data_IF_648843925510
#
_entry.id   IF_648843925510
#
_cell.length_a   1.000
_cell.length_b   1.000
_cell.length_c   1.000
_cell.angle_alpha   90.00
_cell.angle_beta   90.00
_cell.angle_gamma   90.00
#
_symmetry.space_group_name_H-M   'P 1'
#
loop_
_entity.id
_entity.type
_entity.pdbx_description
1 polymer ?
#
# COMPACT_ATOMS: atom_id res chain seq x y z
N UNK A 1 -1.10 -3.86 27.08
CA UNK A 1 -2.02 -2.75 27.65
C UNK A 1 -1.86 -1.25 26.87
N UNK A 2 -0.88 -1.40 27.81
CA UNK A 2 -0.30 0.50 27.00
C UNK A 2 -0.71 0.60 25.33
N UNK A 3 -0.35 0.01 24.15
CA UNK A 3 -0.47 0.04 22.90
C UNK A 3 -2.31 0.09 22.96
N UNK A 4 -2.85 -0.57 23.33
CA UNK A 4 -4.58 -0.33 23.77
C UNK A 4 -4.59 1.33 24.13
N UNK A 5 -4.16 1.51 25.58
CA UNK A 5 -4.81 2.68 25.72
C UNK A 5 -3.70 3.93 25.22
N UNK A 6 -2.88 4.10 23.86
CA UNK A 6 -2.46 4.76 23.25
C UNK A 6 -3.82 4.89 21.90
N UNK A 7 -3.87 3.75 21.67
CA UNK A 7 -5.07 3.84 20.66
C UNK A 7 -6.64 4.35 21.29
N UNK A 8 -6.44 4.54 21.95
CA UNK A 8 -8.45 4.74 22.69
C UNK A 8 -7.91 6.40 23.28
N UNK A 9 -6.83 6.88 23.71
CA UNK A 9 -6.20 8.74 23.57
C UNK A 9 -6.34 9.00 22.75
N UNK A 10 -5.69 8.61 21.15
CA UNK A 10 -5.63 9.09 20.16
C UNK A 10 -7.20 8.85 18.79
N UNK A 11 -8.10 8.52 19.56
CA UNK A 11 -9.24 7.89 19.24
C UNK A 11 -9.12 7.18 17.52
N UNK A 12 -7.30 6.48 17.50
CA UNK A 12 -7.41 5.94 16.29
C UNK A 12 -8.21 4.96 15.62
N UNK A 13 -8.69 5.24 14.36
CA UNK A 13 -9.74 4.45 13.58
C UNK A 13 -9.01 3.17 13.13
N UNK A 14 -9.93 1.91 12.94
CA UNK A 14 -9.38 0.33 12.25
C UNK A 14 -10.01 0.45 11.12
N UNK A 15 -10.47 1.03 10.27
CA UNK A 15 -10.58 1.53 8.64
C UNK A 15 -9.75 0.53 7.57
N UNK A 16 -8.22 0.63 7.63
CA UNK A 16 -6.78 0.38 8.00
C UNK A 16 -6.35 0.20 8.52
N UNK A 17 -5.07 0.03 7.57
CA UNK A 17 -3.28 -0.52 8.92
C UNK A 17 -3.37 1.04 9.39
N UNK A 18 -2.67 0.68 10.61
CA UNK A 18 -2.73 1.35 11.77
C UNK A 18 -1.33 2.74 11.00
N UNK A 19 -2.33 3.95 10.98
CA UNK A 19 -1.13 5.59 10.94
C UNK A 19 -0.11 5.18 11.65
N UNK A 20 0.76 4.95 11.46
CA UNK A 20 2.28 5.00 12.73
C UNK A 20 2.63 6.36 12.56
N UNK A 21 2.59 7.01 11.69
CA UNK A 21 3.24 8.34 11.18
C UNK A 21 2.54 9.36 11.72
N UNK A 22 1.23 9.09 11.90
CA UNK A 22 0.39 10.05 12.35
C UNK A 22 0.19 9.94 14.00
N UNK A 23 0.48 8.83 14.31
CA UNK A 23 1.02 8.24 15.96
C UNK A 23 1.89 9.08 16.41
N UNK A 24 2.95 9.30 15.90
CA UNK A 24 4.71 9.58 15.91
C UNK A 24 4.06 10.87 16.12
N UNK A 25 3.64 11.79 14.97
CA UNK A 25 2.99 13.29 15.20
C UNK A 25 2.34 13.41 16.52
N UNK A 26 1.24 12.45 16.31
CA UNK A 26 0.24 13.26 17.73
C UNK A 26 0.96 13.02 19.26
N UNK A 27 2.68 12.14 19.42
CA UNK A 27 3.40 12.10 20.24
C UNK A 27 4.57 13.57 20.19
N UNK A 28 4.51 14.07 19.33
CA UNK A 28 5.58 15.16 19.60
C UNK A 28 6.66 15.05 19.10
N UNK A 29 6.83 14.01 18.85
CA UNK A 29 7.96 12.60 18.35
C UNK A 29 8.73 13.40 16.79
N UNK A 30 10.00 14.39 16.58
CA UNK A 30 10.52 14.15 15.58
C UNK A 30 10.87 12.52 14.36
N UNK A 31 10.66 12.56 13.56
CA UNK A 31 10.49 11.85 13.06
C UNK A 31 11.56 11.45 11.46
N UNK A 32 12.89 11.31 11.21
CA UNK A 32 13.67 11.32 10.71
C UNK A 32 13.76 10.00 9.64
N UNK A 33 13.62 9.93 8.05
CA UNK A 33 13.86 8.68 7.23
C UNK A 33 14.75 8.87 6.15
N UNK A 34 16.05 8.00 6.85
CA UNK A 34 17.52 8.45 5.76
C UNK A 34 17.89 6.78 5.69
N UNK A 35 18.62 6.64 4.66
CA UNK A 35 19.38 5.92 4.29
C UNK A 35 20.30 4.82 5.63
N UNK A 36 20.20 3.89 5.68
CA UNK A 36 20.88 3.43 7.06
C UNK A 36 21.85 2.15 6.36
N UNK A 37 22.98 2.20 6.76
CA UNK A 37 23.72 0.26 6.28
C UNK A 37 22.93 -0.15 7.26
N UNK A 38 23.90 -1.06 8.62
CA UNK A 38 23.32 -2.09 9.16
C UNK A 38 22.10 -2.11 10.43
N UNK A 39 21.66 -0.76 10.56
CA UNK A 39 21.03 0.10 11.69
C UNK A 39 19.33 -0.19 10.51
N UNK A 40 18.36 -0.53 11.12
CA UNK A 40 17.23 -0.38 11.14
C UNK A 40 16.30 0.99 11.30
N UNK A 41 16.87 1.14 12.63
CA UNK A 41 16.00 2.76 13.05
C UNK A 41 16.39 2.42 14.53
N UNK A 42 16.90 3.92 15.08
CA UNK A 42 16.97 4.17 16.40
C UNK A 42 16.45 5.22 17.36
N UNK A 43 15.62 5.38 18.42
CA UNK A 43 15.01 6.11 19.39
C UNK A 43 16.27 6.99 19.95
N UNK A 44 16.32 8.60 20.05
CA UNK A 44 16.64 9.51 20.74
C UNK A 44 15.66 10.42 21.95
N UNK A 45 16.26 10.27 22.80
CA UNK A 45 15.08 11.47 24.11
C UNK A 45 16.07 12.61 24.15
N UNK A 46 15.36 13.38 23.63
CA UNK A 46 15.87 14.92 24.23
C UNK A 46 15.30 15.32 25.05
N UNK A 47 15.77 16.48 25.87
CA UNK A 47 15.41 16.76 27.10
C UNK A 47 14.12 17.86 26.67
N UNK A 48 14.03 18.46 25.63
CA UNK A 48 12.88 19.50 24.92
C UNK A 48 12.02 18.45 23.86
N UNK A 49 12.29 17.59 23.09
CA UNK A 49 11.88 16.67 22.02
C UNK A 49 12.39 15.19 22.30
N UNK A 50 11.85 14.51 21.84
CA UNK A 50 12.32 13.32 21.02
C UNK A 50 12.44 12.69 19.66
N UNK A 51 13.10 12.15 19.43
CA UNK A 51 13.40 11.50 17.88
C UNK A 51 13.21 10.53 17.62
N UNK A 52 13.53 10.21 16.31
CA UNK A 52 13.42 8.54 15.88
C UNK A 52 13.50 8.77 14.47
N UNK A 53 14.70 7.98 14.41
CA UNK A 53 15.63 8.06 12.62
C UNK A 53 15.39 6.59 12.65
N UNK A 54 14.27 5.95 11.39
CA UNK A 54 14.42 4.94 10.58
C UNK A 54 15.15 4.48 9.16
N UNK A 55 15.52 3.51 9.11
CA UNK A 55 16.14 3.08 7.65
C UNK A 55 15.07 2.96 6.47
N UNK A 56 15.38 4.29 5.70
CA UNK A 56 14.52 4.61 4.24
C UNK A 56 14.85 2.94 3.21
N UNK A 57 15.99 2.61 3.43
CA UNK A 57 16.23 1.17 2.60
C UNK A 57 15.14 0.00 2.84
N UNK A 58 14.68 -0.14 4.09
CA UNK A 58 14.04 -1.34 4.64
C UNK A 58 12.33 -0.87 3.88
N UNK A 59 12.11 -2.55 3.64
CA UNK A 59 10.90 -2.44 3.08
C UNK A 59 9.29 -1.72 4.12
N UNK A 60 8.88 -1.50 3.26
CA UNK A 60 7.49 -0.52 4.19
C UNK A 60 6.94 -1.25 5.67
N UNK A 61 7.17 -2.68 5.37
CA UNK A 61 6.38 -3.30 6.62
C UNK A 61 7.24 -3.53 7.77
N UNK A 62 8.84 -3.36 7.53
CA UNK A 62 9.96 -3.38 8.21
C UNK A 62 9.79 -1.93 8.95
N UNK A 63 9.96 -0.59 8.31
CA UNK A 63 9.95 0.55 8.34
C UNK A 63 8.49 0.84 9.38
N UNK A 64 7.57 0.16 9.17
CA UNK A 64 6.24 0.05 10.46
C UNK A 64 6.87 -0.17 11.46
N UNK A 65 6.85 -1.49 11.29
CA UNK A 65 7.18 -2.07 12.52
C UNK A 65 8.65 -1.52 13.44
N UNK A 66 9.47 -1.07 12.52
CA UNK A 66 10.56 -0.53 13.35
C UNK A 66 10.27 1.02 14.40
N UNK A 67 9.32 1.59 13.22
CA UNK A 67 8.54 2.92 14.12
C UNK A 67 7.95 2.61 15.31
N UNK A 68 7.02 1.72 14.84
CA UNK A 68 6.27 0.95 16.45
C UNK A 68 6.91 0.26 17.57
N UNK A 69 8.32 0.04 17.00
CA UNK A 69 9.30 -0.94 18.26
C UNK A 69 9.43 0.66 18.89
N UNK A 70 10.02 2.19 18.06
CA UNK A 70 10.97 2.81 18.90
C UNK A 70 9.60 3.96 19.32
N UNK A 71 8.42 3.86 19.10
CA UNK A 71 7.21 4.60 19.50
C UNK A 71 7.08 3.54 20.72
N UNK A 72 7.29 2.27 21.14
CA UNK A 72 7.27 1.50 22.37
C UNK A 72 8.23 1.85 23.40
N UNK A 73 9.21 2.30 22.75
CA UNK A 73 10.59 3.17 23.99
C UNK A 73 10.18 4.12 24.36
N UNK A 74 9.89 5.10 23.73
CA UNK A 74 9.20 6.40 23.97
C UNK A 74 7.79 6.16 25.15
N UNK A 75 6.81 5.44 24.42
CA UNK A 75 5.70 5.52 25.51
C UNK A 75 6.21 4.48 26.69
N UNK A 76 6.89 3.55 26.82
CA UNK A 76 7.03 2.60 27.56
C UNK A 76 8.18 3.55 29.06
N UNK A 77 8.90 4.60 28.45
CA UNK A 77 9.90 5.02 29.26
C UNK A 77 11.16 4.68 29.21
N UNK A 78 11.22 3.60 28.52
CA UNK A 78 12.94 3.25 27.89
C UNK A 78 13.91 4.51 27.87
N UNK A 79 15.14 4.09 28.14
CA UNK A 79 16.06 5.26 27.70
C UNK A 79 16.63 4.46 26.70
N UNK A 80 17.38 5.66 26.06
CA UNK A 80 18.15 5.49 24.77
C UNK A 80 19.06 4.52 24.77
N UNK A 81 18.88 3.87 23.11
CA UNK A 81 19.31 2.52 22.93
C UNK A 81 21.39 3.03 22.53
N UNK A 82 21.27 4.36 22.72
CA UNK A 82 22.42 5.01 22.04
C UNK A 82 23.58 5.67 22.91
N UNK A 83 23.18 5.90 24.37
CA UNK A 83 23.68 6.46 25.54
C UNK A 83 25.21 6.44 26.07
N UNK A 84 25.21 4.83 25.76
CA UNK A 84 26.71 4.15 25.79
C UNK A 84 27.09 3.99 24.77
N UNK A 85 28.11 4.61 24.48
CA UNK A 85 29.30 4.20 23.72
C UNK A 85 29.67 3.10 23.37
N UNK A 86 29.20 2.15 24.29
CA UNK A 86 29.26 0.46 23.91
C UNK A 86 27.95 -0.09 23.96
N UNK A 87 26.72 0.77 23.88
CA UNK A 87 25.24 -0.05 23.55
C UNK A 87 25.04 -0.67 22.48
N UNK A 88 25.66 -0.57 21.32
CA UNK A 88 25.50 -1.22 19.84
C UNK A 88 26.10 -2.66 19.67
N UNK A 89 26.87 -2.55 21.16
CA UNK A 89 27.85 -4.30 21.52
C UNK A 89 27.39 -5.06 22.61
N UNK A 90 26.13 -4.29 22.97
CA UNK A 90 25.50 -5.28 24.27
C UNK A 90 24.17 -4.61 23.68
N UNK A 91 23.64 -4.81 22.79
CA UNK A 91 22.21 -4.95 22.53
C UNK A 91 22.02 -6.45 22.18
N UNK A 92 21.17 -6.75 23.30
CA UNK A 92 20.38 -8.04 23.89
C UNK A 92 18.84 -8.22 23.47
N UNK A 93 18.58 -8.67 22.27
CA UNK A 93 17.24 -8.31 21.92
C UNK A 93 16.46 -9.28 22.28
N UNK A 94 16.94 -10.29 23.65
CA UNK A 94 16.08 -11.04 24.32
C UNK A 94 16.12 -10.22 26.02
N UNK A 95 16.27 -8.66 26.13
CA UNK A 95 16.37 -8.37 26.84
C UNK A 95 15.00 -8.11 27.36
N UNK A 96 14.49 -7.46 28.88
CA UNK A 96 13.22 -7.66 28.90
C UNK A 96 13.10 -6.10 28.39
N UNK A 97 13.50 -5.48 28.21
CA UNK A 97 13.60 -3.85 27.36
C UNK A 97 12.82 -3.96 25.88
N UNK A 98 13.57 -5.01 25.36
CA UNK A 98 13.34 -4.84 23.76
C UNK A 98 12.35 -5.70 23.41
N UNK A 99 12.08 -6.96 24.52
CA UNK A 99 10.88 -7.75 24.06
C UNK A 99 9.61 -7.18 24.87
N UNK A 100 9.48 -5.84 25.69
CA UNK A 100 8.35 -5.34 26.08
C UNK A 100 7.95 -4.26 24.50
N UNK A 101 9.10 -3.36 23.93
CA UNK A 101 8.83 -2.32 22.96
C UNK A 101 8.25 -3.50 21.66
N UNK A 102 9.37 -4.96 21.60
CA UNK A 102 8.51 -5.39 20.53
C UNK A 102 7.16 -6.06 20.60
N UNK A 103 6.85 -6.35 21.74
CA UNK A 103 5.73 -7.02 22.28
C UNK A 103 4.63 -5.55 21.92
N UNK A 104 5.16 -4.02 22.60
CA UNK A 104 4.52 -3.09 22.33
C UNK A 104 4.13 -2.73 20.54
N UNK A 105 5.41 -2.69 19.93
CA UNK A 105 5.01 -2.68 18.90
C UNK A 105 3.92 -3.49 17.66
N UNK A 106 3.76 -4.91 18.07
CA UNK A 106 3.35 -6.32 17.59
C UNK A 106 1.71 -5.67 17.90
N UNK A 107 1.39 -5.12 19.24
CA UNK A 107 -0.06 -4.60 19.56
C UNK A 107 -0.46 -3.19 19.30
N UNK A 108 0.31 -2.00 18.99
CA UNK A 108 0.56 -0.98 18.03
C UNK A 108 -0.20 -1.39 16.47
N UNK A 109 0.31 -2.27 15.78
CA UNK A 109 0.31 -2.42 14.46
C UNK A 109 -1.21 -4.07 14.51
N UNK A 110 -1.33 -4.28 15.71
CA UNK A 110 -2.15 -5.17 15.41
C UNK A 110 -3.49 -5.58 16.44
N UNK A 111 -3.73 -4.26 16.72
CA UNK A 111 -5.22 -3.86 17.49
C UNK A 111 -6.75 -4.90 17.10
N UNK A 112 -6.84 -5.13 18.46
CA UNK A 112 -7.92 -6.44 18.36
C UNK A 112 -8.81 -6.09 17.26
N UNK A 113 -9.71 -4.61 16.81
CA UNK A 113 -10.65 -4.40 16.10
C UNK A 113 -10.29 -4.42 14.93
N UNK A 114 -9.05 -3.91 14.41
CA UNK A 114 -8.33 -4.19 13.26
C UNK A 114 -8.43 -5.69 12.78
N UNK A 115 -7.83 -6.45 13.25
CA UNK A 115 -7.37 -7.86 13.84
C UNK A 115 -8.79 -8.31 13.31
N UNK A 116 -10.00 -8.56 14.13
CA UNK A 116 -11.79 -9.07 14.01
C UNK A 116 -11.88 -8.52 12.22
N UNK A 117 -12.01 -7.16 12.30
CA UNK A 117 -12.45 -6.74 10.93
C UNK A 117 -11.72 -7.56 9.86
N UNK A 118 -10.15 -7.73 9.89
CA UNK A 118 -9.41 -8.48 8.58
C UNK A 118 -9.64 -9.52 8.90
N UNK A 119 -10.07 -10.36 9.91
CA UNK A 119 -10.32 -11.46 9.57
C UNK A 119 -11.81 -12.32 9.30
N UNK A 120 -12.99 -11.68 9.67
CA UNK A 120 -13.91 -11.21 8.90
C UNK A 120 -14.09 -10.73 7.43
N UNK A 121 -13.19 -10.16 6.91
CA UNK A 121 -12.86 -10.05 5.67
C UNK A 121 -12.56 -10.92 4.67
N UNK A 122 -11.66 -11.88 4.95
CA UNK A 122 -11.70 -12.75 4.42
C UNK A 122 -12.25 -13.92 3.72
N UNK A 123 -11.76 -14.17 2.19
CA UNK A 123 -12.66 -14.65 1.52
C UNK A 123 -13.23 -16.55 2.30
N UNK A 124 -11.81 -17.09 2.92
CA UNK A 124 -12.04 -18.48 3.77
C UNK A 124 -12.79 -18.33 4.46
N UNK A 125 -12.84 -17.13 5.44
CA UNK A 125 -13.98 -16.81 6.92
C UNK A 125 -15.62 -16.70 5.88
N UNK A 126 -15.34 -15.80 5.05
CA UNK A 126 -16.96 -15.53 4.70
C UNK A 126 -17.91 -16.84 4.17
N UNK A 127 -16.24 -17.35 3.29
CA UNK A 127 -17.18 -19.17 2.95
C UNK A 127 -17.29 -20.36 3.81
N UNK A 128 -16.23 -20.00 4.67
CA UNK A 128 -16.66 -21.18 6.33
C UNK A 128 -15.68 -21.85 5.67
N UNK A 129 -14.72 -21.85 5.30
CA UNK A 129 -13.23 -22.75 5.10
C UNK A 129 -11.77 -22.84 5.61
N UNK A 130 -11.33 -23.51 5.90
CA UNK A 130 -10.36 -23.09 6.77
C UNK A 130 -9.03 -22.51 5.88
N UNK A 131 -8.49 -21.55 6.59
CA UNK A 131 -7.24 -20.39 5.83
C UNK A 131 -6.60 -21.11 4.82
N UNK A 132 -6.27 -21.05 3.51
CA UNK A 132 -5.00 -21.02 3.20
C UNK A 132 -4.02 -20.07 2.90
N UNK A 133 -3.18 -20.33 2.62
CA UNK A 133 -1.58 -19.40 2.40
C UNK A 133 -2.03 -17.80 2.01
N UNK A 134 -3.06 -18.01 1.12
CA UNK A 134 -3.29 -16.50 0.27
C UNK A 134 -4.56 -15.86 1.21
N UNK A 135 -5.10 -16.08 2.19
CA UNK A 135 -5.91 -15.54 2.91
C UNK A 135 -4.38 -15.24 4.33
N UNK A 136 -3.43 -15.86 4.62
CA UNK A 136 -2.91 -15.46 5.38
C UNK A 136 -2.23 -13.98 4.99
N UNK A 137 -1.94 -14.12 3.93
CA UNK A 137 -1.21 -12.92 3.11
C UNK A 137 -2.23 -11.97 2.95
N UNK A 138 -3.55 -11.89 2.53
CA UNK A 138 -4.33 -10.56 2.86
C UNK A 138 -4.70 -10.26 4.21
N UNK A 139 -4.83 -10.91 5.13
CA UNK A 139 -4.76 -10.61 6.24
C UNK A 139 -3.72 -9.55 6.68
N UNK A 140 -2.32 -10.10 6.96
CA UNK A 140 -1.14 -9.67 7.08
C UNK A 140 -1.04 -8.02 5.87
N UNK A 141 -1.30 -8.01 4.76
CA UNK A 141 -1.54 -7.01 3.82
C UNK A 141 -2.67 -5.84 4.54
N UNK A 142 -3.62 -5.84 4.99
CA UNK A 142 -4.92 -5.62 5.61
C UNK A 142 -4.31 -5.29 7.32
N UNK A 143 -3.82 -5.45 7.45
CA UNK A 143 -2.97 -4.63 9.04
C UNK A 143 -2.09 -4.15 8.66
N UNK A 144 -1.07 -4.24 7.49
CA UNK A 144 0.18 -3.38 7.12
C UNK A 144 1.34 -3.83 8.12
N UNK A 145 1.18 -5.48 8.04
CA UNK A 145 2.47 -6.46 8.89
C UNK A 145 3.29 -6.99 8.14
N UNK A 146 4.30 -7.27 8.15
CA UNK A 146 4.96 -8.57 7.29
C UNK A 146 4.20 -9.62 7.57
N UNK A 147 4.04 -10.96 5.84
CA UNK A 147 3.66 -11.82 6.03
C UNK A 147 3.64 -12.85 7.67
N UNK A 148 4.98 -12.36 7.29
CA UNK A 148 5.21 -13.82 8.89
C UNK A 148 4.59 -12.58 9.94
N UNK A 149 4.63 -11.92 10.67
CA UNK A 149 3.96 -11.48 11.61
C UNK A 149 2.31 -11.75 11.54
N UNK A 150 1.95 -11.71 10.03
CA UNK A 150 0.64 -11.97 10.16
C UNK A 150 0.39 -13.86 10.54
N UNK A 151 0.92 -14.74 9.94
CA UNK A 151 1.02 -16.17 10.19
C UNK A 151 1.09 -15.98 11.48
N UNK A 152 1.95 -15.73 12.13
CA UNK A 152 2.19 -15.92 13.28
C UNK A 152 0.59 -14.90 14.44
N UNK A 153 0.37 -14.26 13.77
CA UNK A 153 -1.11 -13.54 14.68
C UNK A 153 -2.31 -14.66 14.30
N UNK A 154 -2.18 -15.23 13.18
CA UNK A 154 -3.31 -16.30 13.46
C UNK A 154 -3.09 -17.81 13.79
N UNK A 155 -1.62 -17.54 14.35
CA UNK A 155 -1.83 -18.84 15.08
C UNK A 155 -1.40 -18.34 16.62
N UNK A 156 -1.45 -17.39 17.46
CA UNK A 156 -2.14 -16.88 18.41
C UNK A 156 -3.41 -16.41 18.25
N UNK A 157 -4.09 -16.28 17.62
CA UNK A 157 -6.00 -15.79 17.53
C UNK A 157 -6.70 -17.52 17.34
N UNK A 158 -5.66 -18.78 17.17
CA UNK A 158 -5.62 -19.97 17.29
C UNK A 158 -6.64 -20.27 15.88
N UNK A 159 -6.14 -19.27 14.78
CA UNK A 159 -6.99 -19.45 13.82
C UNK A 159 -5.99 -20.70 12.46
N UNK A 160 -4.47 -20.73 12.88
CA UNK A 160 -3.97 -21.64 12.33
C UNK A 160 -3.47 -22.61 13.31
N UNK A 161 -2.93 -23.86 12.99
CA UNK A 161 -2.33 -24.79 13.72
C UNK A 161 -0.46 -24.16 13.42
N UNK A 162 0.10 -25.08 14.46
CA UNK A 162 1.66 -24.47 14.53
C UNK A 162 2.39 -25.48 13.34
N UNK A 163 1.66 -26.21 12.87
CA UNK A 163 2.41 -27.38 11.67
C UNK A 163 1.81 -26.25 9.94
N UNK A 164 0.58 -25.69 10.20
CA UNK A 164 0.54 -24.84 9.20
C UNK A 164 1.25 -23.51 9.07
N UNK A 165 1.52 -22.75 10.28
CA UNK A 165 1.80 -21.49 10.32
C UNK A 165 3.39 -21.89 9.96
N UNK A 166 3.88 -22.94 10.51
CA UNK A 166 5.47 -23.27 9.69
C UNK A 166 5.78 -23.18 7.97
N UNK A 167 4.42 -23.82 8.28
CA UNK A 167 4.36 -24.32 6.43
C UNK A 167 4.66 -23.40 5.65
N UNK A 168 3.67 -22.40 6.12
CA UNK A 168 3.72 -21.22 5.52
C UNK A 168 3.92 -20.31 5.55
N UNK A 169 4.46 -19.65 6.31
CA UNK A 169 6.31 -19.09 6.76
C UNK A 169 7.44 -19.85 5.42
N UNK A 170 7.42 -21.42 5.40
CA UNK A 170 8.86 -21.52 4.97
C UNK A 170 8.34 -21.72 3.36
N UNK A 171 6.87 -21.31 2.83
CA UNK A 171 6.52 -21.25 1.46
C UNK A 171 6.73 -19.72 0.76
N UNK A 172 7.14 -18.77 2.23
CA UNK A 172 7.37 -17.40 2.01
C UNK A 172 6.00 -16.47 1.22
N UNK A 173 5.72 -14.93 1.50
CA UNK A 173 4.91 -14.53 1.02
C UNK A 173 4.49 -14.60 -0.71
N UNK A 174 5.63 -14.73 -1.69
CA UNK A 174 5.78 -15.01 -2.75
C UNK A 174 4.69 -15.89 -3.51
N UNK A 175 4.64 -17.11 -2.23
CA UNK A 175 3.92 -18.40 -3.36
C UNK A 175 2.51 -17.80 -2.96
N UNK A 176 2.31 -17.07 -1.64
CA UNK A 176 0.58 -16.80 -1.09
C UNK A 176 0.40 -15.59 -2.45
N UNK A 177 0.82 -14.88 -2.63
CA UNK A 177 0.67 -14.22 -3.93
C UNK A 177 0.48 -14.80 -5.21
N UNK A 178 1.15 -15.73 -5.27
CA UNK A 178 1.27 -16.78 -6.88
C UNK A 178 0.15 -17.27 -6.67
N UNK A 179 -0.34 -17.70 -5.58
CA UNK A 179 -1.84 -18.67 -5.46
C UNK A 179 -3.42 -17.68 -5.51
N UNK A 180 -2.76 -16.22 -5.31
CA UNK A 180 -4.15 -15.66 -5.55
C UNK A 180 -3.87 -14.99 -7.22
N UNK A 181 -3.01 -14.90 -7.74
CA UNK A 181 -3.05 -14.58 -9.23
C UNK A 181 -3.55 -15.29 -9.62
N UNK A 182 -3.26 -16.62 -9.77
CA UNK A 182 -2.93 -18.53 -10.47
C UNK A 182 -2.43 -18.30 -11.71
N UNK A 183 -1.06 -16.88 -11.60
CA UNK A 183 -0.26 -16.79 -12.70
C UNK A 183 0.93 -15.96 -12.65
N UNK A 184 2.01 -16.11 -13.67
CA UNK A 184 3.40 -15.31 -13.15
C UNK A 184 2.76 -13.44 -12.59
N UNK A 185 4.04 -12.98 -11.73
CA UNK A 185 4.03 -11.37 -11.39
C UNK A 185 4.08 -10.84 -13.11
N UNK A 186 3.25 -9.63 -13.11
CA UNK A 186 3.03 -9.02 -14.19
C UNK A 186 4.72 -8.22 -14.44
N UNK A 187 4.95 -7.82 -12.94
CA UNK A 187 5.66 -6.97 -13.06
C UNK A 187 7.21 -7.19 -11.58
N UNK A 188 7.07 -5.95 -10.61
CA UNK A 188 7.87 -6.21 -9.14
C UNK A 188 7.18 -7.02 -8.46
N UNK A 189 8.04 -8.13 -8.69
CA UNK A 189 7.24 -9.75 -7.49
C UNK A 189 6.94 -9.48 -6.02
N UNK A 190 7.50 -8.48 -5.48
CA UNK A 190 7.60 -7.73 -4.31
C UNK A 190 6.15 -6.58 -4.49
N UNK A 191 5.39 -6.46 -5.59
CA UNK A 191 4.02 -5.56 -5.58
C UNK A 191 3.58 -6.19 -4.94
N UNK A 192 2.69 -5.62 -4.23
CA UNK A 192 0.89 -5.62 -3.55
C UNK A 192 0.32 -6.30 -4.23
N UNK A 193 -0.69 -7.56 -4.12
CA UNK A 193 -2.06 -7.82 -5.10
C UNK A 193 -3.37 -7.77 -4.61
N UNK A 194 -3.94 -6.86 -5.53
CA UNK A 194 -5.17 -6.57 -4.67
C UNK A 194 -6.09 -7.55 -5.66
N UNK A 195 -7.19 -8.30 -5.30
CA UNK A 195 -8.37 -8.97 -6.39
C UNK A 195 -9.27 -8.27 -5.81
N UNK A 196 -10.35 -7.52 -6.83
CA UNK A 196 -11.22 -6.89 -6.48
C UNK A 196 -12.62 -7.94 -7.75
N UNK A 197 -13.71 -8.02 -7.18
CA UNK A 197 -14.56 -8.96 -7.52
C UNK A 197 -15.97 -7.58 -7.24
N UNK A 198 -16.96 -8.78 -8.18
CA UNK A 198 -18.86 -8.35 -8.12
C UNK A 198 -19.10 -7.26 -7.10
N UNK A 199 -18.55 -7.78 -5.46
CA UNK A 199 -18.92 -7.57 -4.24
C UNK A 199 -17.85 -6.56 -4.21
N UNK A 200 -17.07 -5.73 -4.77
CA UNK A 200 -16.67 -4.59 -4.92
C UNK A 200 -16.60 -3.29 -5.54
N UNK A 201 -17.84 -3.49 -6.37
CA UNK A 201 -18.38 -2.13 -6.82
C UNK A 201 -18.08 -0.72 -5.67
N UNK A 202 -18.29 0.47 -6.11
CA UNK A 202 -17.94 1.56 -5.54
C UNK A 202 -16.82 1.69 -4.29
N UNK A 203 -15.74 0.71 -4.52
CA UNK A 203 -14.86 0.17 -3.37
C UNK A 203 -13.77 1.67 -3.89
N UNK A 204 -13.37 2.37 -2.59
CA UNK A 204 -11.88 2.95 -2.81
C UNK A 204 -10.55 2.06 -2.11
N UNK A 205 -9.66 2.03 -3.50
CA UNK A 205 -8.19 0.77 -2.86
C UNK A 205 -7.27 1.80 -2.35
N UNK A 206 -6.78 1.74 -1.55
CA UNK A 206 -5.38 2.28 -1.25
C UNK A 206 -4.11 1.71 -1.74
N UNK A 207 -4.16 2.05 -2.94
CA UNK A 207 -2.64 1.18 -3.50
C UNK A 207 -1.34 1.73 -3.46
N UNK A 208 -0.61 0.92 -3.93
CA UNK A 208 0.97 1.76 -4.36
C UNK A 208 1.99 1.90 -5.24
N UNK A 209 2.44 2.48 -6.10
CA UNK A 209 2.86 2.38 -7.04
C UNK A 209 3.35 1.11 -7.69
N UNK A 210 3.38 0.54 -8.49
CA UNK A 210 3.55 -0.71 -9.05
C UNK A 210 2.66 -1.88 -8.45
N UNK A 211 1.46 -1.89 -7.70
CA UNK A 211 0.92 -3.01 -6.79
C UNK A 211 -0.12 -3.66 -8.31
N UNK A 212 -0.33 -4.65 -8.03
CA UNK A 212 -1.54 -5.33 -8.85
C UNK A 212 -2.76 -5.42 -8.75
N UNK A 213 -3.74 -4.94 -9.20
CA UNK A 213 -4.90 -4.71 -9.00
C UNK A 213 -5.33 -5.34 -10.29
N UNK A 214 -5.93 -6.69 -9.71
CA UNK A 214 -6.79 -7.83 -10.67
C UNK A 214 -8.09 -8.05 -10.16
N UNK A 215 -9.03 -7.26 -11.56
CA UNK A 215 -10.56 -7.11 -11.44
C UNK A 215 -10.84 -8.36 -12.03
N UNK A 216 -11.71 -9.41 -11.58
CA UNK A 216 -12.42 -10.57 -11.72
C UNK A 216 -14.22 -10.62 -11.67
N UNK A 217 -14.20 -9.96 -13.11
CA UNK A 217 -16.00 -10.09 -12.96
C UNK A 217 -16.77 -11.27 -14.03
N UNK A 218 -17.85 -11.84 -13.43
CA UNK A 218 -18.23 -12.56 -14.67
C UNK A 218 -19.11 -11.68 -15.64
N UNK A 219 -18.70 -12.80 -16.62
CA UNK A 219 -18.91 -12.40 -17.85
C UNK A 219 -19.05 -13.96 -18.74
N UNK A 220 -20.21 -14.03 -19.85
CA UNK A 220 -20.65 -14.74 -20.18
C UNK A 220 -20.82 -14.41 -22.24
N UNK A 221 -19.25 -14.60 -22.42
CA UNK A 221 -19.31 -14.25 -23.94
C UNK A 221 -20.35 -14.78 -25.34
N UNK A 222 -20.70 -15.79 -24.59
CA UNK A 222 -21.97 -16.26 -25.04
C UNK A 222 -23.34 -15.69 -25.80
N UNK A 223 -23.07 -14.55 -25.28
CA UNK A 223 -24.64 -13.63 -24.88
C UNK A 223 -24.09 -12.30 -26.14
N UNK A 224 -22.68 -12.36 -26.42
CA UNK A 224 -22.06 -11.21 -26.85
C UNK A 224 -21.66 -9.71 -26.13
N UNK A 225 -21.99 -10.14 -24.77
CA UNK A 225 -21.53 -8.85 -24.07
C UNK A 225 -20.15 -8.88 -23.43
N UNK A 226 -19.61 -7.81 -23.08
CA UNK A 226 -18.11 -7.64 -22.81
C UNK A 226 -17.95 -6.76 -21.66
N UNK A 227 -16.80 -6.92 -20.97
CA UNK A 227 -16.60 -5.52 -20.03
C UNK A 227 -16.11 -4.65 -21.02
N UNK A 228 -15.87 -3.54 -21.19
CA UNK A 228 -15.34 -2.70 -22.08
C UNK A 228 -14.56 -1.15 -20.89
N UNK A 229 -13.56 -1.07 -21.05
CA UNK A 229 -12.91 -0.30 -20.01
C UNK A 229 -12.77 1.19 -20.84
N UNK A 230 -13.52 1.87 -19.95
CA UNK A 230 -14.10 3.07 -20.88
C UNK A 230 -13.00 3.83 -21.10
N UNK A 231 -12.26 4.62 -19.50
CA UNK A 231 -11.00 5.50 -19.89
C UNK A 231 -11.04 5.31 -18.10
N UNK A 232 -9.53 5.46 -17.58
CA UNK A 232 -9.79 6.47 -16.31
C UNK A 232 -9.33 7.39 -15.96
N UNK A 233 -10.50 8.07 -15.10
CA UNK A 233 -11.25 9.19 -15.10
C UNK A 233 -9.90 9.62 -13.74
N UNK A 234 -8.72 10.25 -14.41
CA UNK A 234 -7.95 10.91 -13.42
C UNK A 234 -7.94 12.47 -12.62
N UNK A 235 -8.47 12.43 -11.23
CA UNK A 235 -9.51 13.47 -10.73
C UNK A 235 -8.17 13.52 -10.47
N UNK A 236 -7.47 15.11 -10.60
CA UNK A 236 -6.55 15.37 -9.78
C UNK A 236 -6.60 16.10 -8.19
N UNK A 237 -5.54 16.08 -7.54
CA UNK A 237 -5.42 16.57 -5.82
C UNK A 237 -6.51 17.89 -5.76
N UNK A 238 -6.38 18.54 -6.65
CA UNK A 238 -6.71 19.77 -6.26
C UNK A 238 -7.71 20.12 -7.12
N UNK A 239 -9.05 18.98 -7.31
CA UNK A 239 -10.28 19.71 -7.42
C UNK A 239 -11.17 20.09 -6.88
N UNK A 240 -11.15 21.04 -6.33
CA UNK A 240 -11.68 22.20 -5.77
C UNK A 240 -13.11 22.64 -6.28
N UNK A 241 -14.15 23.26 -6.36
CA UNK A 241 -14.72 23.75 -7.32
C UNK A 241 -14.46 24.87 -7.93
N UNK A 242 -14.56 25.48 -8.95
CA UNK A 242 -13.90 26.62 -9.47
C UNK A 242 -14.71 27.63 -9.06
N UNK A 243 -14.16 28.75 -8.58
CA UNK A 243 -14.53 29.73 -8.33
C UNK A 243 -14.71 30.26 -6.54
N UNK A 244 -13.68 30.79 -5.82
CA UNK A 244 -13.90 31.88 -5.09
C UNK A 244 -12.27 32.69 -4.88
N UNK A 245 -11.89 33.39 -6.08
CA UNK A 245 -10.67 34.29 -6.00
C UNK A 245 -10.39 35.23 -4.70
N UNK A 246 -9.79 34.20 -3.38
CA UNK A 246 -8.87 35.40 -2.51
C UNK A 246 -7.75 36.09 -3.49
N UNK A 247 -8.44 37.30 -3.14
CA UNK A 247 -7.48 38.43 -3.81
C UNK A 247 -6.18 39.16 -2.96
N UNK A 248 -5.42 39.17 -2.95
CA UNK A 248 -4.48 39.28 -1.71
C UNK A 248 -4.11 41.11 -2.08
N UNK A 249 -3.58 41.66 -1.86
CA UNK A 249 -3.68 43.01 -1.80
C UNK A 249 -2.08 43.60 -1.37
N UNK A 250 -1.24 44.04 -1.96
CA UNK A 250 -0.37 45.08 -1.58
C UNK A 250 0.85 44.41 -0.86
N UNK A 251 1.73 43.91 -1.50
CA UNK A 251 3.16 45.03 -1.14
C UNK A 251 4.22 44.01 -1.92
N UNK A 252 5.00 44.34 -2.76
CA UNK A 252 5.78 44.13 -3.40
C UNK A 252 7.49 43.52 -2.82
N UNK A 253 8.28 42.60 -3.84
CA UNK A 253 9.09 42.76 -4.93
C UNK A 253 9.45 41.37 -5.80
N UNK A 254 9.63 40.85 -6.82
CA UNK A 254 9.86 40.22 -7.44
C UNK A 254 11.65 39.68 -7.54
N UNK A 255 11.86 38.71 -8.28
CA UNK A 255 12.90 38.46 -9.33
C UNK A 255 12.27 37.25 -10.75
N UNK A 256 11.94 37.70 -11.32
CA UNK A 256 12.02 36.66 -12.97
C UNK A 256 12.78 35.69 -12.77
N UNK A 257 11.28 34.41 -13.53
CA UNK A 257 11.70 33.55 -14.78
C UNK A 257 12.68 33.29 -15.30
N UNK A 258 13.60 31.75 -15.65
CA UNK A 258 14.17 31.05 -16.41
C UNK A 258 13.36 30.09 -17.14
N UNK A 259 12.81 29.61 -18.21
CA UNK A 259 13.05 28.53 -18.90
C UNK A 259 12.67 27.32 -18.78
N UNK A 260 10.84 27.21 -19.32
CA UNK A 260 10.44 26.92 -19.98
C UNK A 260 11.23 25.50 -20.67
N UNK A 261 11.28 24.22 -20.68
CA UNK A 261 11.86 23.15 -21.04
C UNK A 261 10.37 22.50 -21.51
N UNK A 262 9.93 22.44 -22.91
CA UNK A 262 9.74 21.62 -23.77
C UNK A 262 9.73 20.15 -23.70
N UNK A 263 9.18 19.49 -22.91
CA UNK A 263 9.38 18.04 -23.64
C UNK A 263 7.37 17.45 -23.83
N UNK A 264 7.68 16.86 -25.30
CA UNK A 264 6.58 16.44 -25.87
C UNK A 264 6.52 14.92 -25.56
N UNK A 265 6.10 14.69 -24.54
CA UNK A 265 5.65 13.05 -23.38
C UNK A 265 4.44 13.62 -23.87
N UNK A 266 4.01 12.20 -24.85
CA UNK A 266 2.78 11.56 -24.29
C UNK A 266 2.09 11.72 -22.51
N UNK A 267 0.91 11.70 -22.96
CA UNK A 267 0.25 11.49 -21.70
C UNK A 267 0.49 10.05 -20.66
N UNK A 268 1.34 10.73 -19.69
CA UNK A 268 2.40 9.61 -18.70
C UNK A 268 1.19 8.84 -18.07
N UNK A 269 0.62 7.54 -18.39
CA UNK A 269 -0.83 7.31 -18.16
C UNK A 269 -1.01 6.60 -16.54
N UNK A 270 -1.30 7.26 -15.80
CA UNK A 270 -1.71 7.05 -14.08
C UNK A 270 -1.76 5.33 -13.61
N UNK A 271 -1.98 4.94 -14.83
CA UNK A 271 -2.52 3.40 -14.70
C UNK A 271 -2.54 3.09 -15.58
N UNK A 272 -2.07 1.52 -16.11
CA UNK A 272 -1.81 0.67 -17.02
C UNK A 272 -2.80 -0.97 -17.07
N UNK A 273 -3.20 -1.09 -18.00
CA UNK A 273 -3.88 -2.25 -18.21
C UNK A 273 -2.97 -3.37 -18.93
N UNK A 274 -2.22 -4.09 -17.77
CA UNK A 274 -1.11 -5.10 -18.45
C UNK A 274 -1.34 -6.49 -19.07
N UNK A 275 -2.85 -6.96 -18.78
CA UNK A 275 -3.43 -8.18 -19.02
C UNK A 275 -5.10 -8.19 -18.94
N UNK A 276 -5.07 -8.47 -20.19
CA UNK A 276 -6.87 -9.21 -20.54
C UNK A 276 -6.83 -10.53 -20.58
N UNK A 277 -7.41 -11.37 -19.80
CA UNK A 277 -7.89 -13.02 -19.81
C UNK A 277 -8.29 -13.01 -21.31
N UNK A 278 -9.52 -12.15 -21.52
CA UNK A 278 -10.20 -12.45 -22.71
C UNK A 278 -9.81 -12.03 -24.60
N UNK A 279 -8.79 -11.34 -24.24
CA UNK A 279 -8.18 -11.10 -25.13
C UNK A 279 -6.58 -11.49 -25.63
N UNK A 280 -6.08 -12.50 -24.98
CA UNK A 280 -4.86 -13.27 -24.98
C UNK A 280 -5.03 -14.99 -25.44
N UNK A 281 -6.41 -14.99 -26.54
CA UNK A 281 -5.81 -16.56 -27.07
C UNK A 281 -6.04 -16.01 -28.75
N UNK A 282 -5.48 -15.25 -29.08
CA UNK A 282 -4.91 -15.00 -30.79
C UNK A 282 -3.17 -14.16 -30.50
N UNK A 283 -2.30 -15.59 -30.23
CA UNK A 283 -1.13 -15.53 -31.32
C UNK A 283 -0.46 -16.73 -31.32
N UNK A 284 -0.85 -17.65 -32.18
CA UNK A 284 0.16 -18.80 -32.56
C UNK A 284 0.26 -18.49 -33.98
N UNK A 285 0.61 -17.30 -34.63
CA UNK A 285 1.42 -16.90 -36.21
C UNK A 285 1.92 -15.66 -36.07
N UNK A 286 3.04 -15.82 -36.90
CA UNK A 286 4.31 -14.36 -37.51
C UNK A 286 2.67 -13.19 -37.78
N UNK A 287 3.15 -12.33 -37.34
CA UNK A 287 3.22 -10.92 -37.82
C UNK A 287 3.80 -9.99 -37.24
N UNK A 288 5.06 -9.41 -37.59
CA UNK A 288 5.37 -7.75 -37.82
C UNK A 288 4.05 -6.94 -36.40
N UNK A 289 4.80 -5.35 -36.08
CA UNK A 289 4.82 -4.51 -34.79
C UNK A 289 3.50 -3.93 -35.42
N UNK A 290 3.12 -3.69 -34.35
CA UNK A 290 1.53 -2.78 -34.22
C UNK A 290 0.93 -1.77 -33.42
N UNK A 291 1.17 -1.44 -32.55
CA UNK A 291 0.14 -0.72 -31.35
C UNK A 291 0.45 -1.60 -30.19
N UNK A 292 1.02 -0.49 -29.09
CA UNK A 292 1.19 -0.32 -27.98
C UNK A 292 0.44 1.05 -27.69
N UNK A 293 -0.92 0.77 -27.37
CA UNK A 293 -2.07 1.81 -26.89
C UNK A 293 -2.45 1.25 -25.75
N UNK A 294 -2.72 2.48 -24.95
CA UNK A 294 -3.13 1.73 -23.31
C UNK A 294 -4.68 1.59 -23.29
N UNK A 295 -5.51 1.69 -24.26
CA UNK A 295 -6.75 0.66 -24.18
C UNK A 295 -7.03 0.06 -25.23
N UNK A 296 -7.17 -1.25 -25.58
CA UNK A 296 -7.20 -1.73 -27.01
C UNK A 296 -8.72 -1.89 -27.42
N UNK A 297 -8.27 -1.78 -28.45
CA UNK A 297 -9.73 -0.85 -29.36
C UNK A 297 -10.50 -2.46 -30.31
N UNK A 298 -11.21 -2.44 -29.27
CA UNK A 298 -12.04 -4.03 -29.32
C UNK A 298 -12.78 -3.99 -31.00
N UNK A 299 -12.62 -3.01 -31.70
CA UNK A 299 -12.97 -3.26 -32.94
C UNK A 299 -12.32 -4.11 -34.17
N UNK A 300 -10.74 -3.78 -33.29
CA UNK A 300 -9.87 -5.50 -34.54
C UNK A 300 -9.71 -6.56 -33.68
N UNK A 301 -10.64 -6.66 -32.59
CA UNK A 301 -10.53 -8.10 -31.67
C UNK A 301 -11.23 -8.98 -32.80
N UNK A 302 -10.54 -10.07 -33.68
CA UNK A 302 -11.30 -11.50 -34.68
C UNK A 302 -11.72 -12.10 -33.42
N UNK A 303 -11.29 -12.36 -32.17
CA UNK A 303 -11.05 -13.61 -31.56
C UNK A 303 -11.81 -13.40 -30.05
N UNK A 304 -12.95 -13.57 -29.56
CA UNK A 304 -13.58 -14.10 -27.87
C UNK A 304 -13.37 -15.37 -27.79
N UNK A 305 -12.96 -15.29 -27.04
CA UNK A 305 -13.31 -17.02 -26.49
C UNK A 305 -14.55 -17.62 -25.68
N UNK A 306 -15.22 -18.30 -26.36
CA UNK A 306 -16.71 -18.74 -25.94
C UNK A 306 -16.67 -19.10 -24.56
N UNK A 307 -17.61 -18.85 -24.01
CA UNK A 307 -18.10 -19.61 -22.50
C UNK A 307 -18.65 -18.86 -21.90
N UNK A 308 -19.59 -18.92 -20.65
CA UNK A 308 -19.54 -18.47 -19.55
C UNK A 308 -18.02 -18.56 -18.64
N UNK A 309 -17.79 -17.98 -17.94
CA UNK A 309 -16.41 -17.48 -17.78
C UNK A 309 -16.43 -16.29 -16.62
N UNK A 310 -15.15 -15.95 -15.83
CA UNK A 310 -14.69 -14.66 -15.47
C UNK A 310 -13.53 -14.07 -15.93
N UNK A 311 -14.09 -13.03 -16.58
CA UNK A 311 -13.07 -12.47 -17.23
C UNK A 311 -12.12 -11.88 -15.99
N UNK A 312 -10.78 -11.93 -16.19
CA UNK A 312 -9.74 -11.18 -15.19
C UNK A 312 -9.10 -10.18 -16.21
N UNK A 313 -8.72 -8.79 -15.29
CA UNK A 313 -8.44 -7.92 -16.22
C UNK A 313 -6.86 -7.33 -15.01
N UNK A 314 -5.62 -7.35 -15.22
CA UNK A 314 -4.69 -7.09 -14.13
C UNK A 314 -4.26 -5.23 -14.77
N UNK A 315 -4.68 -4.17 -13.86
CA UNK A 315 -4.00 -3.04 -13.80
C UNK A 315 -2.72 -3.30 -12.72
N UNK A 316 -1.85 -2.00 -12.55
CA UNK A 316 -0.78 -1.34 -12.77
C UNK A 316 -0.33 0.26 -11.90
N UNK A 317 -0.80 0.64 -10.93
CA UNK A 317 -0.57 2.03 -11.12
C UNK A 317 0.85 2.47 -11.21
N UNK A 318 0.93 3.62 -12.08
CA UNK A 318 1.99 3.97 -12.33
C UNK A 318 2.52 5.45 -11.69
N UNK A 319 1.84 5.83 -11.53
CA UNK A 319 1.74 7.26 -10.62
C UNK A 319 1.25 7.74 -9.67
N UNK A 320 1.53 8.55 -8.64
CA UNK A 320 0.57 8.95 -7.82
C UNK A 320 -0.45 9.80 -7.47
N UNK A 321 -1.60 9.55 -6.78
CA UNK A 321 -2.94 10.36 -7.83
C UNK A 321 -4.03 9.47 -6.94
N UNK A 322 -5.55 9.93 -7.54
CA UNK A 322 -6.49 9.66 -7.24
C UNK A 322 -7.32 9.27 -8.72
N UNK A 323 -7.26 7.98 -9.26
CA UNK A 323 -7.88 7.19 -10.68
C UNK A 323 -9.00 6.28 -10.54
N UNK A 324 -10.53 6.70 -10.86
CA UNK A 324 -11.45 6.39 -10.77
C UNK A 324 -11.41 5.15 -12.15
N UNK A 325 -11.67 4.05 -11.93
CA UNK A 325 -11.82 2.99 -13.18
C UNK A 325 -13.59 2.51 -13.53
N UNK A 326 -13.81 2.87 -14.77
CA UNK A 326 -15.01 2.92 -14.72
C UNK A 326 -15.16 1.66 -15.78
N UNK A 327 -15.99 -0.07 -15.47
CA UNK A 327 -15.94 -1.41 -16.39
C UNK A 327 -17.81 -0.94 -17.11
N UNK A 328 -17.67 -0.95 -18.10
CA UNK A 328 -19.16 -1.07 -18.62
C UNK A 328 -19.21 -2.64 -19.35
N UNK A 329 -20.59 -3.58 -19.12
CA UNK A 329 -20.63 -4.45 -19.59
C UNK A 329 -21.55 -3.84 -20.92
N UNK A 330 -21.40 -4.11 -22.11
CA UNK A 330 -22.39 -3.97 -23.54
C UNK A 330 -21.91 -4.77 -24.31
N UNK A 331 -22.22 -4.64 -25.32
CA UNK A 331 -22.26 -5.40 -26.83
C UNK A 331 -21.05 -4.18 -27.63
N UNK A 332 -20.07 -4.71 -27.49
CA UNK A 332 -18.33 -4.19 -28.47
C UNK A 332 -19.07 -3.64 -30.12
N UNK A 333 -19.88 -3.98 -30.49
CA UNK A 333 -19.95 -3.41 -32.23
C UNK A 333 -21.39 -2.80 -32.24
N UNK A 334 -22.10 -2.45 -30.91
CA UNK A 334 -23.38 -1.35 -30.71
C UNK A 334 -22.97 -0.35 -30.23
N UNK A 335 -22.14 0.52 -31.03
CA UNK A 335 -21.61 2.18 -30.58
C UNK A 335 -22.41 3.14 -30.19
N UNK A 336 -23.71 2.63 -29.53
CA UNK A 336 -24.69 2.87 -28.55
C UNK A 336 -25.74 2.53 -27.35
N UNK A 337 -25.53 1.17 -27.64
CA UNK A 337 -26.54 1.00 -26.40
C UNK A 337 -26.04 0.82 -25.20
N UNK A 338 -27.58 1.30 -24.35
CA UNK A 338 -27.12 1.60 -22.85
C UNK A 338 -26.54 0.31 -22.10
N UNK A 339 -25.37 0.52 -21.52
CA UNK A 339 -24.33 -0.85 -20.51
C UNK A 339 -25.73 -0.98 -19.93
N UNK A 340 -25.51 -2.67 -20.15
CA UNK A 340 -26.16 -3.51 -19.30
C UNK A 340 -25.82 -3.75 -17.56
N UNK A 341 -24.62 -3.59 -17.83
CA UNK A 341 -23.97 -3.48 -16.27
C UNK A 341 -22.81 -2.82 -16.14
N UNK A 342 -22.53 -1.68 -14.96
CA UNK A 342 -21.61 -1.14 -14.86
C UNK A 342 -20.91 -1.63 -13.78
N UNK A 343 -19.50 -1.58 -13.51
CA UNK A 343 -18.36 -1.63 -12.46
C UNK A 343 -17.71 -0.61 -12.29
N UNK A 344 -17.71 -0.09 -10.88
CA UNK A 344 -16.10 1.25 -10.64
C UNK A 344 -15.67 0.99 -9.68
N UNK A 345 -14.61 1.37 -9.48
CA UNK A 345 -13.84 1.39 -8.17
C UNK A 345 -13.05 2.26 -8.33
N UNK A 346 -12.17 3.07 -7.15
CA UNK A 346 -11.22 4.50 -6.79
C UNK A 346 -10.10 3.74 -6.73
N UNK A 347 -9.00 3.93 -7.04
CA UNK A 347 -7.80 4.02 -6.60
C UNK A 347 -7.23 5.17 -6.05
N UNK A 348 -6.32 5.42 -5.05
CA UNK A 348 -5.84 5.96 -4.50
C UNK A 348 -4.09 5.87 -4.15
N UNK A 349 -3.66 6.04 -4.96
CA UNK A 349 -2.30 5.74 -5.26
C UNK A 349 -0.88 6.76 -4.56
N UNK A 350 -0.59 5.65 -3.49
CA UNK A 350 0.75 6.67 -2.80
C UNK A 350 1.92 6.03 -3.04
N UNK A 351 3.48 6.65 -2.86
CA UNK A 351 4.77 6.59 -2.98
C UNK A 351 4.31 4.94 -1.87
N UNK A 352 5.92 4.31 -2.56
CA UNK A 352 6.23 2.86 -2.21
C UNK A 352 6.87 2.74 -0.78
N UNK A 353 7.24 4.00 -0.56
CA UNK A 353 8.22 4.39 0.78
C UNK A 353 7.67 5.27 1.55
N UNK A 354 7.76 4.96 3.09
CA UNK A 354 7.37 6.15 3.73
C UNK A 354 8.10 7.60 3.85
N UNK A 355 9.21 7.60 3.56
CA UNK A 355 9.91 8.64 3.25
C UNK A 355 9.37 9.59 2.14
N UNK A 356 9.00 9.08 0.86
CA UNK A 356 8.41 10.06 0.07
C UNK A 356 7.30 10.62 0.60
N UNK A 357 6.54 10.11 1.77
CA UNK A 357 5.25 10.86 2.21
C UNK A 357 5.28 12.06 3.32
N UNK A 358 6.26 12.68 3.22
CA UNK A 358 6.56 14.19 3.63
C UNK A 358 6.95 14.27 4.80
N UNK A 359 8.23 13.96 5.07
CA UNK A 359 8.70 13.72 6.24
C UNK A 359 9.73 14.64 6.28
N UNK A 360 10.02 15.79 5.73
CA UNK A 360 11.31 16.68 6.32
C UNK A 360 11.78 16.88 7.51
N UNK A 361 13.30 16.60 7.38
CA UNK A 361 13.68 16.67 8.27
C UNK A 361 13.91 18.32 9.22
N UNK A 362 13.50 18.10 10.70
CA UNK A 362 14.02 19.38 11.19
C UNK A 362 14.78 20.26 10.67
N UNK A 363 15.07 21.68 10.63
CA UNK A 363 15.84 22.33 10.48
C UNK A 363 17.30 22.27 11.75
N UNK A 364 18.45 22.38 11.54
CA UNK A 364 19.64 22.49 11.95
C UNK A 364 19.56 23.08 13.43
N UNK A 365 18.73 24.38 13.40
CA UNK A 365 18.39 24.64 14.69
C UNK A 365 17.31 24.25 15.54
N UNK A 366 16.58 22.81 15.42
CA UNK A 366 15.96 21.89 16.09
C UNK A 366 16.84 21.44 16.87
N UNK A 367 17.32 21.24 16.76
CA UNK A 367 18.73 20.22 17.19
C UNK A 367 19.98 20.77 17.89
N UNK A 368 20.27 21.98 17.93
CA UNK A 368 21.43 22.61 18.13
C UNK A 368 21.61 23.13 19.72
N UNK A 369 21.22 22.06 20.53
CA UNK A 369 21.79 22.51 22.24
C UNK A 369 23.20 22.85 21.71
N UNK A 370 24.03 24.27 22.02
CA UNK A 370 25.64 24.27 21.60
C UNK A 370 26.48 23.69 23.04
N UNK A 371 26.52 22.65 22.81
CA UNK A 371 27.65 21.87 23.88
C UNK A 371 28.80 22.24 22.99
N UNK A 372 29.45 23.60 23.34
CA UNK A 372 30.96 23.88 23.24
C UNK A 372 31.66 22.71 23.43
N UNK A 373 32.49 21.99 23.23
CA UNK A 373 33.02 20.73 23.13
C UNK A 373 34.44 22.40 23.23
N UNK A 374 35.01 22.46 24.29
CA UNK A 374 36.13 23.27 24.41
C UNK A 374 37.60 21.94 23.89
N UNK A 375 38.28 22.42 23.26
CA UNK A 375 39.32 21.87 22.89
C UNK A 375 40.27 21.31 23.91
#
# INVERSE_FOLDING_TARGET
MAATRLHRRLGTTFDGPVDVLGIARSLDLVLMMQPLDNLLGFYVRGDRRSGIVINSLRPESLQRFTLAHEIGHHVLGHQDSADDQHAVDRFDPDSPVELAAQAFAASLLMPRPLVTRALRDLPATRRGRRLARSDAYLFSRQLGVSYEAGVWALFRDNRLSLTDARAFIKRRASAAKNDLRGQAPVGDARADVWMLTQENDDLTVMCRIGDEIHVQLPEDTSTGMAWLVRAPDVKGLFDWPPGSPLAWSGDDIQISEVQQLDDQGSPTTSIELVQDSHLAASESGDADTGTSGPFADYAAVRTITTGPGVRSLTFVARAVGSIQVLLELTRPWTGGDAAYASYQFDLRVRPKQLAEQGLLAPSTDDWADEHVVGA
#
